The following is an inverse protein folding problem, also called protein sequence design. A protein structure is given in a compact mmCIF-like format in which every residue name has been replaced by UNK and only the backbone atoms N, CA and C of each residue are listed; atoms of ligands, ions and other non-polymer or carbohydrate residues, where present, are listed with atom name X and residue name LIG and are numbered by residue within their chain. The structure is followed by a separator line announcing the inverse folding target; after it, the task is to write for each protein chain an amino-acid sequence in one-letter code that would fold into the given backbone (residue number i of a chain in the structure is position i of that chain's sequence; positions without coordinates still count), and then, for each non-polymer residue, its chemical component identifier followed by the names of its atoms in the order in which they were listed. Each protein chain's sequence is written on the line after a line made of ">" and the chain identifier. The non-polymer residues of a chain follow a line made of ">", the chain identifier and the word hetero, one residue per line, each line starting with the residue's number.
data_IF_832308772119
#
_entry.id   IF_832308772119
#
_cell.length_a   1.000
_cell.length_b   1.000
_cell.length_c   1.000
_cell.angle_alpha   90.00
_cell.angle_beta   90.00
_cell.angle_gamma   90.00
#
_symmetry.space_group_name_H-M   'P 1'
#
loop_
_entity.id
_entity.type
_entity.pdbx_description
1 polymer ?
#
# COMPACT_ATOMS: atom_id res chain seq x y z
N UNK A 1 45.54 1.86 39.79
CA UNK A 1 44.04 2.41 39.04
C UNK A 1 43.91 2.27 38.06
N UNK A 2 42.90 1.59 37.53
CA UNK A 2 42.25 1.32 36.07
C UNK A 2 40.81 1.39 35.99
N UNK A 3 40.83 2.32 35.07
CA UNK A 3 39.60 2.71 34.56
C UNK A 3 39.03 2.22 33.26
N UNK A 4 38.19 1.49 33.56
CA UNK A 4 37.88 0.44 32.20
C UNK A 4 36.65 1.35 31.69
N UNK A 5 36.92 2.39 30.47
CA UNK A 5 35.84 2.91 29.70
C UNK A 5 34.89 1.51 29.05
N UNK A 6 33.93 0.85 29.56
CA UNK A 6 32.76 0.25 28.92
C UNK A 6 32.13 1.33 27.71
N UNK A 7 32.55 1.34 26.70
CA UNK A 7 31.58 1.64 25.32
C UNK A 7 30.65 1.18 25.14
N UNK A 8 29.80 1.07 25.67
CA UNK A 8 28.29 1.31 25.56
C UNK A 8 27.72 1.53 24.00
N UNK A 9 28.00 0.10 22.83
CA UNK A 9 27.77 0.60 21.34
C UNK A 9 26.15 0.63 21.38
N UNK A 10 25.41 1.79 21.34
CA UNK A 10 23.86 2.38 21.02
C UNK A 10 23.62 1.15 19.75
N UNK A 11 23.38 -0.05 19.45
CA UNK A 11 22.72 -0.31 18.29
C UNK A 11 21.27 0.00 18.05
N UNK A 12 21.69 0.93 16.85
CA UNK A 12 20.85 1.80 16.34
C UNK A 12 19.81 0.89 15.89
N UNK A 13 18.67 0.29 15.89
CA UNK A 13 17.36 -0.89 15.39
C UNK A 13 17.28 0.19 14.24
N UNK A 14 18.13 -0.73 13.23
CA UNK A 14 17.28 -0.71 11.90
C UNK A 14 16.67 -0.80 11.62
N UNK A 15 15.01 0.42 11.39
CA UNK A 15 13.89 0.50 10.82
C UNK A 15 14.08 0.04 9.71
N UNK A 16 13.80 -1.39 9.56
CA UNK A 16 13.22 -2.18 8.22
C UNK A 16 12.26 -1.76 7.55
N UNK A 17 11.76 -1.93 6.43
CA UNK A 17 10.63 -2.26 5.87
C UNK A 17 10.35 -3.60 5.84
N UNK A 18 9.17 -3.69 5.80
CA UNK A 18 8.47 -5.16 5.38
C UNK A 18 8.98 -5.86 3.99
N UNK A 19 9.57 -6.69 4.35
CA UNK A 19 10.47 -7.49 2.66
C UNK A 19 9.30 -7.12 1.41
N UNK A 20 9.78 -7.00 0.15
CA UNK A 20 8.74 -6.52 -0.56
C UNK A 20 7.68 -8.11 -1.05
N UNK A 21 8.56 -8.74 -0.71
CA UNK A 21 7.45 -10.72 -1.11
C UNK A 21 7.00 -10.71 -0.26
N UNK A 22 7.18 -10.46 0.95
CA UNK A 22 5.91 -10.25 2.33
C UNK A 22 4.82 -9.00 1.91
N UNK A 23 5.54 -7.96 2.04
CA UNK A 23 4.67 -7.24 1.00
C UNK A 23 3.47 -7.22 0.19
N UNK A 24 3.53 -7.94 -0.66
CA UNK A 24 2.80 -8.73 -1.91
C UNK A 24 1.73 -9.47 -1.68
N UNK A 25 2.87 -10.66 -0.51
CA UNK A 25 1.83 -11.27 0.18
C UNK A 25 0.62 -11.15 0.75
N UNK A 26 1.08 -9.99 2.15
CA UNK A 26 0.07 -9.19 2.75
C UNK A 26 -0.88 -8.81 1.95
N UNK A 27 -0.43 -7.97 1.12
CA UNK A 27 -1.50 -6.81 0.00
C UNK A 27 -2.04 -7.72 -0.42
N UNK A 28 -2.29 -8.59 -1.06
CA UNK A 28 -2.72 -9.81 -1.59
C UNK A 28 -4.47 -10.38 -0.72
N UNK A 29 -3.64 -10.67 0.35
CA UNK A 29 -4.26 -11.67 1.53
C UNK A 29 -5.06 -10.41 1.96
N UNK A 30 -5.16 -9.26 2.24
CA UNK A 30 -5.81 -8.54 2.91
C UNK A 30 -6.87 -7.75 1.73
N UNK A 31 -6.88 -7.71 0.47
CA UNK A 31 -7.48 -7.56 -0.69
C UNK A 31 -8.71 -8.44 -0.86
N UNK A 32 -8.15 -9.75 -0.13
CA UNK A 32 -9.28 -11.10 -0.17
C UNK A 32 -10.31 -10.43 1.10
N UNK A 33 -10.12 -9.90 2.32
CA UNK A 33 -10.56 -9.16 2.69
C UNK A 33 -11.95 -8.18 2.88
N UNK A 34 -11.29 -7.69 1.83
CA UNK A 34 -12.64 -6.54 1.14
C UNK A 34 -13.72 -6.86 0.72
N UNK A 35 -15.01 -6.64 1.29
CA UNK A 35 -16.06 -7.39 0.81
C UNK A 35 -16.29 -6.88 -0.54
N UNK A 36 -16.04 -5.22 -1.17
CA UNK A 36 -16.17 -5.19 -2.44
C UNK A 36 -15.36 -5.36 -3.69
N UNK A 37 -14.35 -6.27 -2.85
CA UNK A 37 -12.96 -6.61 -4.04
C UNK A 37 -13.26 -7.54 -5.37
N UNK A 38 -14.28 -8.59 -4.70
CA UNK A 38 -15.24 -9.63 -5.72
C UNK A 38 -15.39 -8.61 -6.88
N UNK A 39 -16.30 -8.26 -6.38
CA UNK A 39 -17.13 -6.87 -7.77
C UNK A 39 -15.97 -6.15 -8.14
N UNK A 40 -14.71 -5.68 -7.82
CA UNK A 40 -13.73 -5.27 -8.95
C UNK A 40 -13.23 -5.66 -9.39
N UNK A 41 -12.57 -7.01 -9.04
CA UNK A 41 -11.89 -8.22 -9.87
C UNK A 41 -12.79 -9.07 -10.24
N UNK A 42 -14.01 -8.82 -11.19
CA UNK A 42 -14.87 -9.55 -11.63
C UNK A 42 -14.67 -10.26 -13.03
N UNK A 43 -13.74 -9.18 -13.55
CA UNK A 43 -13.04 -9.12 -15.10
C UNK A 43 -12.02 -9.16 -15.23
N UNK A 44 -11.03 -9.60 -13.77
CA UNK A 44 -9.30 -9.94 -13.66
C UNK A 44 -9.34 -8.55 -12.43
N UNK A 45 -8.10 -9.28 -11.88
CA UNK A 45 -7.57 -8.28 -11.37
C UNK A 45 -6.74 -6.86 -12.24
N UNK A 46 -7.04 -6.39 -11.99
CA UNK A 46 -5.87 -4.80 -12.30
C UNK A 46 -5.30 -3.92 -11.10
N UNK A 47 -3.98 -4.20 -11.13
CA UNK A 47 -3.34 -3.57 -10.41
C UNK A 47 -2.40 -2.39 -11.02
N UNK A 48 -2.34 -1.44 -10.29
CA UNK A 48 -1.57 0.25 -10.70
C UNK A 48 -0.01 0.42 -9.60
N UNK A 49 0.66 0.32 -10.25
CA UNK A 49 2.05 0.11 -9.04
C UNK A 49 2.68 1.86 -9.69
N UNK A 50 2.40 2.72 -8.63
CA UNK A 50 2.48 4.35 -9.02
C UNK A 50 3.83 4.64 -8.54
N UNK A 51 4.59 5.21 -9.09
CA UNK A 51 5.97 5.35 -9.21
C UNK A 51 6.53 6.75 -9.27
N UNK A 52 7.30 7.96 -8.96
CA UNK A 52 7.47 9.18 -9.26
C UNK A 52 8.48 9.13 -10.78
N UNK A 53 8.82 9.83 -10.96
CA UNK A 53 9.80 10.33 -12.24
C UNK A 53 11.13 10.04 -11.69
N UNK A 54 11.28 9.69 -10.77
CA UNK A 54 13.16 9.38 -10.30
C UNK A 54 13.35 8.08 -10.57
N UNK A 55 14.98 7.54 -10.50
CA UNK A 55 15.91 5.92 -10.25
C UNK A 55 15.20 5.37 -9.48
N UNK A 56 14.91 6.11 -8.42
CA UNK A 56 14.90 5.03 -6.97
C UNK A 56 13.20 4.31 -6.96
N UNK A 57 12.69 5.45 -7.06
CA UNK A 57 11.06 5.06 -7.55
C UNK A 57 10.55 3.99 -8.30
N UNK A 58 11.05 4.11 -9.44
CA UNK A 58 11.29 3.54 -10.86
C UNK A 58 12.03 2.05 -10.29
N UNK A 59 13.04 1.52 -9.58
CA UNK A 59 13.80 0.55 -9.51
C UNK A 59 13.06 -0.06 -7.94
N UNK A 60 12.14 0.66 -7.34
CA UNK A 60 11.00 0.12 -6.22
C UNK A 60 9.48 -0.49 -7.10
N UNK A 61 9.46 0.19 -7.98
CA UNK A 61 8.26 -0.13 -8.68
C UNK A 61 8.57 -1.47 -9.33
N UNK A 62 9.75 -1.36 -10.16
CA UNK A 62 9.88 -2.62 -10.74
C UNK A 62 9.80 -4.33 -9.75
N UNK A 63 10.16 -3.82 -8.65
CA UNK A 63 10.36 -5.25 -7.31
C UNK A 63 9.41 -5.05 -6.94
N UNK A 64 8.34 -3.87 -6.65
CA UNK A 64 7.00 -4.02 -6.15
C UNK A 64 5.86 -4.58 -7.87
N UNK A 65 6.22 -4.94 -8.63
CA UNK A 65 5.64 -5.43 -9.68
C UNK A 65 5.50 -6.72 -9.84
N UNK A 66 7.04 -6.81 -9.93
CA UNK A 66 7.01 -8.71 -9.85
C UNK A 66 7.00 -9.17 -8.77
N UNK A 67 7.10 -8.99 -7.35
CA UNK A 67 7.02 -9.55 -6.55
C UNK A 67 4.78 -9.83 -6.10
N UNK A 68 4.22 -8.72 -6.64
CA UNK A 68 2.88 -8.94 -6.59
C UNK A 68 2.47 -9.87 -8.33
N UNK A 69 2.93 -9.71 -9.34
CA UNK A 69 2.82 -10.83 -10.46
C UNK A 69 3.02 -12.11 -9.68
N UNK A 70 4.37 -12.46 -8.98
CA UNK A 70 4.48 -13.76 -8.59
C UNK A 70 3.37 -14.42 -7.15
N UNK A 71 2.57 -13.53 -7.18
CA UNK A 71 1.48 -14.09 -6.42
C UNK A 71 0.70 -14.76 -7.67
N UNK A 72 0.18 -16.29 -6.75
CA UNK A 72 -0.55 -17.44 -7.39
C UNK A 72 -1.91 -16.37 -8.10
N UNK A 73 -2.63 -15.50 -7.09
CA UNK A 73 -3.86 -14.60 -7.60
C UNK A 73 -3.91 -13.59 -6.88
N UNK A 74 -5.03 -12.60 -6.87
CA UNK A 74 -5.08 -10.92 -6.12
C UNK A 74 -6.67 -11.68 -6.39
N UNK A 75 -6.84 -11.94 -4.82
CA UNK A 75 -8.32 -12.12 -4.46
C UNK A 75 -8.90 -13.15 -5.18
N UNK A 76 -8.48 -14.00 -5.76
CA UNK A 76 -9.21 -15.32 -6.51
C UNK A 76 -8.70 -14.47 -8.19
N UNK A 77 -8.69 -14.34 -8.47
CA UNK A 77 -8.90 -13.00 -9.99
C UNK A 77 -7.78 -13.28 -10.51
N UNK A 78 -6.92 -13.62 -11.48
CA UNK A 78 -5.73 -13.58 -12.47
C UNK A 78 -5.64 -12.07 -11.94
N UNK A 79 -4.13 -11.80 -12.19
CA UNK A 79 -3.49 -10.73 -11.80
C UNK A 79 -2.64 -10.05 -13.44
N UNK A 80 -3.03 -9.27 -13.14
CA UNK A 80 -2.58 -7.82 -14.59
C UNK A 80 -1.69 -6.87 -13.20
N UNK A 81 -0.54 -6.34 -13.72
CA UNK A 81 0.13 -5.34 -12.87
C UNK A 81 0.93 -4.22 -13.68
N UNK A 82 0.55 -3.14 -13.89
CA UNK A 82 1.05 -2.18 -14.58
C UNK A 82 1.70 -1.36 -13.83
N UNK A 83 2.69 -0.11 -14.31
CA UNK A 83 3.03 0.78 -14.02
C UNK A 83 3.37 2.29 -14.52
N UNK A 84 3.04 2.92 -13.70
CA UNK A 84 2.57 4.33 -14.27
C UNK A 84 3.26 5.29 -13.30
N UNK A 85 3.73 6.21 -13.86
CA UNK A 85 4.48 7.75 -13.30
C UNK A 85 3.58 8.12 -13.07
N UNK A 86 3.62 9.02 -11.81
CA UNK A 86 2.65 10.13 -11.34
C UNK A 86 2.95 11.39 -11.70
N UNK A 87 1.63 11.75 -12.24
CA UNK A 87 1.31 13.05 -12.87
C UNK A 87 0.87 13.75 -12.17
N UNK A 88 -0.68 13.70 -11.93
CA UNK A 88 -1.19 14.37 -10.96
C UNK A 88 -2.10 13.50 -10.28
N UNK A 89 -2.89 13.85 -9.19
CA UNK A 89 -4.17 13.25 -8.61
C UNK A 89 -5.13 12.98 -9.06
N UNK A 90 -5.42 14.15 -10.59
CA UNK A 90 -6.65 14.13 -11.26
C UNK A 90 -6.73 12.81 -12.45
N UNK A 91 -5.14 13.06 -13.02
CA UNK A 91 -4.80 11.60 -14.28
C UNK A 91 -4.87 10.28 -13.50
N UNK A 92 -4.47 10.61 -11.87
CA UNK A 92 -4.27 8.96 -11.24
C UNK A 92 -5.90 8.55 -11.32
N UNK A 93 -7.01 9.41 -10.85
CA UNK A 93 -8.36 8.96 -10.62
C UNK A 93 -8.91 8.58 -11.71
N UNK A 94 -8.89 9.52 -12.85
CA UNK A 94 -8.84 9.26 -14.42
C UNK A 94 -8.14 7.32 -14.89
N UNK A 95 -7.36 7.54 -14.70
CA UNK A 95 -6.43 6.29 -14.88
C UNK A 95 -7.48 4.80 -14.72
N UNK A 96 -7.73 5.02 -12.94
CA UNK A 96 -8.14 3.95 -12.25
C UNK A 96 -9.70 3.62 -12.58
N UNK A 97 -10.50 4.90 -12.91
CA UNK A 97 -11.98 4.55 -13.21
C UNK A 97 -12.05 4.13 -14.93
N UNK A 98 -11.42 4.36 -15.40
CA UNK A 98 -11.13 3.97 -17.28
C UNK A 98 -10.66 2.53 -17.56
N UNK A 99 -9.69 2.05 -16.13
CA UNK A 99 -9.39 0.81 -16.87
C UNK A 99 -9.54 0.14 -15.28
N UNK A 100 -10.71 0.14 -14.61
CA UNK A 100 -11.23 -0.45 -13.76
C UNK A 100 -9.79 -0.93 -12.55
N UNK A 101 -9.20 0.22 -12.53
CA UNK A 101 -8.02 -0.51 -11.33
C UNK A 101 -8.48 -0.99 -9.97
N UNK A 102 -8.66 -1.91 -9.12
CA UNK A 102 -9.06 -2.48 -8.42
C UNK A 102 -8.12 -2.08 -7.05
N UNK A 103 -6.77 -1.99 -7.45
CA UNK A 103 -6.08 -1.17 -6.68
C UNK A 103 -4.63 -0.65 -6.92
N UNK A 104 -4.22 0.32 -6.33
CA UNK A 104 -2.86 1.47 -6.69
C UNK A 104 -1.83 1.42 -5.51
N UNK A 105 -0.57 0.46 -5.57
CA UNK A 105 0.48 0.46 -5.32
C UNK A 105 1.26 1.49 -5.03
N UNK A 106 1.57 2.32 -3.82
CA UNK A 106 2.62 3.45 -3.83
C UNK A 106 4.23 2.97 -3.64
N UNK A 107 4.69 3.00 -4.93
CA UNK A 107 6.02 2.90 -5.25
C UNK A 107 6.81 4.09 -4.62
N UNK A 108 7.20 4.63 -3.44
CA UNK A 108 8.10 5.63 -3.43
C UNK A 108 6.83 6.49 -1.93
N UNK A 109 7.41 8.10 -1.59
CA UNK A 109 7.10 8.63 -0.89
C UNK A 109 5.71 9.38 -1.28
N UNK A 110 4.78 9.59 -1.07
CA UNK A 110 3.69 10.44 -1.68
C UNK A 110 3.13 11.22 -0.21
N UNK A 111 3.88 10.96 1.14
CA UNK A 111 3.28 11.71 1.65
C UNK A 111 2.67 13.19 1.58
N UNK A 112 3.25 14.03 0.69
CA UNK A 112 2.85 15.35 -0.08
C UNK A 112 1.97 15.14 -0.69
N UNK A 113 1.52 14.45 -1.84
CA UNK A 113 0.73 14.37 -2.29
C UNK A 113 -0.75 13.25 -1.78
N UNK A 114 -0.39 12.92 -0.68
CA UNK A 114 -1.57 12.16 -0.32
C UNK A 114 -3.00 12.44 -0.03
N UNK A 115 -2.73 13.93 0.10
CA UNK A 115 -4.59 14.76 0.78
C UNK A 115 -4.74 15.30 -0.93
N UNK A 116 -4.13 15.24 -1.79
CA UNK A 116 -4.71 15.78 -3.33
C UNK A 116 -5.23 13.98 -3.50
N UNK A 117 -4.50 13.27 -3.46
CA UNK A 117 -5.05 11.75 -4.02
C UNK A 117 -6.00 11.10 -3.44
N UNK A 118 -6.55 11.66 -2.42
CA UNK A 118 -7.36 11.37 -1.45
C UNK A 118 -8.36 11.78 -2.07
N UNK A 119 -8.74 13.74 -2.06
CA UNK A 119 -9.42 14.31 -3.13
C UNK A 119 -10.26 13.66 -4.41
N UNK A 120 -8.65 13.77 -4.94
CA UNK A 120 -9.21 13.21 -6.22
C UNK A 120 -9.64 11.74 -6.35
N UNK A 121 -9.54 10.77 -5.64
CA UNK A 121 -10.07 9.18 -5.70
C UNK A 121 -11.47 9.31 -4.72
N UNK A 122 -12.06 10.21 -4.09
CA UNK A 122 -13.04 10.17 -3.25
C UNK A 122 -14.41 9.70 -4.17
N UNK A 123 -14.94 8.81 -3.89
CA UNK A 123 -16.11 7.71 -4.73
C UNK A 123 -15.83 6.90 -5.66
N UNK A 124 -14.16 6.86 -5.47
CA UNK A 124 -13.88 5.95 -6.63
C UNK A 124 -13.71 4.67 -5.97
N UNK A 125 -13.93 3.56 -6.50
CA UNK A 125 -13.86 2.01 -6.25
C UNK A 125 -12.52 1.36 -6.42
N UNK A 126 -11.53 2.35 -5.46
CA UNK A 126 -9.86 1.45 -5.15
C UNK A 126 -9.49 0.87 -3.58
N UNK A 127 -8.73 0.12 -3.73
CA UNK A 127 -7.97 0.03 -2.58
C UNK A 127 -6.58 0.94 -2.69
N UNK A 128 -5.58 1.51 -2.00
CA UNK A 128 -4.92 2.76 -2.74
C UNK A 128 -3.93 2.09 -0.84
N UNK A 129 -2.21 1.24 -1.47
CA UNK A 129 -1.29 0.53 -0.14
C UNK A 129 -0.30 1.64 -0.68
N UNK A 130 0.45 1.69 0.91
CA UNK A 130 1.58 2.43 0.63
C UNK A 130 2.66 1.59 2.04
N UNK A 131 4.05 1.70 2.20
CA UNK A 131 4.44 1.20 3.00
C UNK A 131 4.95 3.05 3.95
N UNK A 132 4.49 3.59 3.67
CA UNK A 132 4.70 5.20 4.28
C UNK A 132 3.65 5.27 5.14
N UNK A 133 3.66 4.89 6.45
CA UNK A 133 2.56 5.70 7.21
C UNK A 133 2.00 6.67 7.36
N UNK A 134 2.90 7.79 7.15
CA UNK A 134 2.39 9.13 7.12
C UNK A 134 1.84 9.26 6.26
N UNK A 135 1.73 8.64 4.99
CA UNK A 135 0.76 9.01 3.90
C UNK A 135 -0.76 8.73 4.17
N UNK A 136 -0.34 7.44 5.71
CA UNK A 136 -1.89 6.93 5.40
C UNK A 136 -2.63 7.68 6.05
N UNK A 137 -2.03 8.02 6.84
CA UNK A 137 -2.81 9.56 8.20
C UNK A 137 -3.54 10.40 7.58
N UNK A 138 -2.74 10.74 5.89
CA UNK A 138 -3.30 11.73 5.36
C UNK A 138 -4.33 11.37 4.02
N UNK A 139 -4.81 10.22 3.40
CA UNK A 139 -5.68 9.68 3.69
C UNK A 139 -5.29 8.71 1.94
N UNK A 140 -4.02 7.65 2.45
CA UNK A 140 -3.83 6.59 1.44
C UNK A 140 -4.88 5.81 2.88
N UNK A 141 -5.43 4.28 2.26
CA UNK A 141 -6.52 3.41 2.63
C UNK A 141 -5.61 2.57 3.58
N UNK A 142 -4.39 2.13 2.73
CA UNK A 142 -3.50 1.03 3.64
C UNK A 142 -2.12 1.36 3.73
N UNK A 143 -1.51 1.05 5.01
CA UNK A 143 -0.44 0.61 5.08
C UNK A 143 0.03 -0.59 5.54
N UNK A 144 1.71 -0.68 5.14
CA UNK A 144 2.28 -1.54 5.49
C UNK A 144 3.70 -1.07 6.50
N UNK A 145 3.74 -1.29 7.67
CA UNK A 145 4.89 -1.18 8.31
C UNK A 145 5.67 -2.38 9.43
N UNK A 146 6.77 -1.59 9.96
CA UNK A 146 7.38 -2.65 10.64
C UNK A 146 6.84 -2.13 12.10
N UNK A 147 6.66 -3.02 13.46
CA UNK A 147 7.17 -2.60 14.74
C UNK A 147 7.68 -3.99 15.29
N UNK A 148 8.55 -3.28 15.67
CA UNK A 148 9.52 -4.65 16.30
C UNK A 148 10.08 -5.97 15.51
N UNK A 149 10.13 -5.46 14.19
CA UNK A 149 10.27 -6.42 13.26
C UNK A 149 9.27 -7.43 12.93
N UNK A 150 8.09 -7.13 13.00
CA UNK A 150 6.76 -8.04 13.05
C UNK A 150 5.66 -7.05 12.27
N UNK A 151 5.47 -7.26 10.64
CA UNK A 151 4.61 -6.58 9.71
C UNK A 151 3.11 -6.23 10.70
N UNK A 152 2.76 -4.70 11.28
CA UNK A 152 2.01 -4.39 10.88
C UNK A 152 0.96 -3.77 10.18
N UNK A 153 -0.20 -3.60 9.91
CA UNK A 153 -1.18 -2.78 9.22
C UNK A 153 -1.97 -2.04 9.80
N UNK A 154 -1.93 -0.98 9.09
CA UNK A 154 -2.42 0.64 9.00
C UNK A 154 -3.54 1.05 8.20
N UNK A 155 -4.65 1.33 8.93
CA UNK A 155 -5.64 1.18 8.03
C UNK A 155 -6.47 2.49 8.38
N UNK A 156 -6.85 3.61 7.41
CA UNK A 156 -7.59 4.61 7.17
C UNK A 156 -8.84 4.22 7.05
N UNK A 157 -9.87 4.60 8.21
CA UNK A 157 -11.37 3.93 8.00
C UNK A 157 -12.18 4.63 7.02
N UNK A 158 -11.96 6.65 7.39
CA UNK A 158 -12.43 6.94 6.32
C UNK A 158 -12.53 6.83 4.88
N UNK A 159 -11.10 7.00 5.17
CA UNK A 159 -11.00 6.58 3.53
C UNK A 159 -11.41 5.19 2.57
N UNK A 160 -10.98 4.20 3.55
CA UNK A 160 -11.48 3.52 2.94
C UNK A 160 -13.15 3.17 2.61
N UNK A 161 -14.03 3.88 3.51
CA UNK A 161 -15.42 3.98 3.15
C UNK A 161 -15.54 5.12 1.86
N UNK A 162 -14.52 6.12 1.82
CA UNK A 162 -14.70 7.15 0.96
C UNK A 162 -14.42 6.15 -0.77
N UNK A 163 -13.50 5.29 -1.17
CA UNK A 163 -12.88 4.67 -1.73
C UNK A 163 -13.77 3.23 -1.99
N UNK A 164 -14.84 2.86 -1.21
CA UNK A 164 -15.98 1.70 -1.50
C UNK A 164 -15.00 0.75 -1.07
N UNK A 165 -13.89 0.47 -0.03
CA UNK A 165 -13.22 -0.09 0.65
C UNK A 165 -13.94 -1.05 2.27
N UNK A 166 -14.40 -1.84 1.75
CA UNK A 166 -14.99 -2.59 3.48
C UNK A 166 -14.30 -3.79 3.83
N UNK A 167 -13.58 -3.36 4.98
CA UNK A 167 -12.83 -4.32 5.10
C UNK A 167 -13.56 -5.81 6.40
N UNK A 168 -13.08 -6.81 6.45
CA UNK A 168 -13.98 -7.40 6.97
C UNK A 168 -14.01 -7.10 8.58
N UNK A 169 -14.62 -7.04 9.61
CA UNK A 169 -14.42 -7.03 11.36
C UNK A 169 -14.01 -7.43 11.85
N UNK A 170 -13.36 -8.72 11.67
CA UNK A 170 -12.65 -9.48 11.87
C UNK A 170 -11.09 -8.75 11.77
N UNK A 171 -10.88 -8.70 10.48
CA UNK A 171 -9.71 -8.18 9.93
C UNK A 171 -9.17 -6.58 10.70
N UNK A 172 -10.10 -6.35 11.03
CA UNK A 172 -9.74 -4.61 11.74
C UNK A 172 -8.92 -4.69 13.10
N UNK A 173 -9.52 -6.03 13.65
CA UNK A 173 -8.87 -6.11 15.24
C UNK A 173 -7.72 -6.61 14.92
N UNK A 174 -7.02 -6.84 13.99
CA UNK A 174 -5.67 -6.66 13.97
C UNK A 174 -4.62 -5.65 13.02
N UNK A 175 -5.64 -4.65 12.72
CA UNK A 175 -4.96 -3.36 12.62
C UNK A 175 -5.45 -1.80 13.16
N UNK A 176 -3.87 -1.29 13.06
CA UNK A 176 -4.49 -0.30 13.60
C UNK A 176 -4.79 0.67 12.81
N UNK A 177 -6.15 1.10 13.20
CA UNK A 177 -7.32 1.85 12.68
C UNK A 177 -7.43 3.49 13.17
N UNK A 178 -7.20 4.52 12.17
CA UNK A 178 -6.85 6.03 11.58
C UNK A 178 -8.57 5.98 11.45
N UNK A 179 -9.03 6.96 12.53
CA UNK A 179 -10.83 7.44 12.14
C UNK A 179 -10.49 8.86 11.84
#
# INVERSE_FOLDING_TARGET
>A
MACALLLTAIAVAKRGNVPIQLQAKLTAKIASYDRNMAERVSSGARVLVLQHANSNSQRLARRIQSALRDQPSFAGAKLRVDIQTFSTAAALAERVESDKIAMVYFAGSFDSYAREIQRALKGVSVLTVTTELSAVRKGIVLGLGLISGRPKLYLNLPQAHAQHVQIAPRLLKLMVVYR
#
